data_IF_796353225072
#
_entry.id   IF_796353225072
#
_cell.length_a   1.000
_cell.length_b   1.000
_cell.length_c   1.000
_cell.angle_alpha   90.00
_cell.angle_beta   90.00
_cell.angle_gamma   90.00
#
_symmetry.space_group_name_H-M   'P 1'
#
loop_
_entity.id
_entity.type
_entity.pdbx_description
1 polymer ?
#
# COMPACT_ATOMS: atom_id res chain seq x y z
N UNK A 1 23.46 -10.91 -31.06
CA UNK A 1 22.23 -10.28 -30.31
C UNK A 1 22.52 -10.75 -29.17
N UNK A 2 22.30 -9.25 -28.71
CA UNK A 2 22.32 -9.37 -26.65
C UNK A 2 21.76 -10.11 -26.06
N UNK A 3 21.16 -10.87 -25.06
CA UNK A 3 20.48 -11.33 -24.57
C UNK A 3 20.12 -10.69 -22.91
N UNK A 4 19.35 -9.92 -22.71
CA UNK A 4 19.47 -9.29 -21.89
C UNK A 4 18.04 -10.17 -20.67
N UNK A 5 18.66 -10.17 -19.60
CA UNK A 5 17.83 -11.08 -18.52
C UNK A 5 18.01 -10.18 -17.27
N UNK A 6 16.25 -9.75 -16.57
CA UNK A 6 16.13 -9.16 -15.50
C UNK A 6 16.60 -9.67 -13.99
N UNK A 7 17.57 -8.81 -13.66
CA UNK A 7 17.70 -9.63 -12.13
C UNK A 7 16.72 -9.66 -11.37
N UNK A 8 15.61 -10.74 -10.63
CA UNK A 8 15.24 -10.85 -9.68
C UNK A 8 13.67 -10.43 -10.16
N UNK A 9 13.80 -11.26 -11.47
CA UNK A 9 12.06 -10.84 -12.48
C UNK A 9 10.82 -11.57 -11.38
N UNK A 10 11.16 -12.48 -10.76
CA UNK A 10 9.71 -13.03 -9.91
C UNK A 10 9.77 -12.16 -9.01
N UNK A 11 10.46 -11.54 -8.70
CA UNK A 11 9.19 -10.44 -7.58
C UNK A 11 8.69 -8.98 -8.31
N UNK A 12 9.08 -8.74 -9.42
CA UNK A 12 8.22 -7.70 -10.30
C UNK A 12 7.18 -8.52 -11.15
N UNK A 13 6.99 -9.77 -11.22
CA UNK A 13 6.16 -10.58 -12.08
C UNK A 13 5.37 -11.29 -11.67
N UNK A 14 3.95 -11.08 -11.14
CA UNK A 14 3.06 -12.03 -10.72
C UNK A 14 2.29 -13.01 -11.52
N UNK A 15 2.33 -12.61 -12.89
CA UNK A 15 1.15 -13.32 -13.82
C UNK A 15 2.21 -13.89 -14.55
N UNK A 16 1.87 -15.23 -14.33
CA UNK A 16 2.71 -16.13 -15.15
C UNK A 16 2.11 -16.35 -16.79
N UNK A 17 0.93 -15.70 -17.47
CA UNK A 17 0.56 -15.80 -18.34
C UNK A 17 0.19 -14.53 -18.78
N UNK A 18 1.06 -13.88 -20.05
CA UNK A 18 0.50 -12.86 -21.00
C UNK A 18 1.14 -11.69 -20.50
N UNK A 19 1.88 -11.15 -21.62
CA UNK A 19 2.21 -9.43 -21.32
C UNK A 19 1.22 -8.66 -20.86
N UNK A 20 1.75 -8.16 -20.10
CA UNK A 20 0.61 -8.03 -18.72
C UNK A 20 0.59 -6.09 -18.71
N UNK A 21 0.10 -5.71 -18.66
CA UNK A 21 -0.08 -3.98 -19.33
C UNK A 21 0.53 -3.45 -18.24
N UNK A 22 1.19 -3.96 -17.27
CA UNK A 22 2.02 -3.26 -15.93
C UNK A 22 2.97 -3.95 -15.26
N UNK A 23 3.95 -3.85 -14.79
CA UNK A 23 5.21 -4.26 -14.27
C UNK A 23 4.70 -3.55 -12.87
N UNK A 24 5.16 -3.74 -11.61
CA UNK A 24 5.23 -3.53 -9.79
C UNK A 24 7.17 -3.35 -9.73
N UNK A 25 6.47 -1.60 -9.92
CA UNK A 25 7.16 -0.85 -8.58
C UNK A 25 7.47 -1.02 -7.25
N UNK A 26 8.18 -1.43 -6.65
CA UNK A 26 7.95 -1.53 -5.63
C UNK A 26 9.05 -0.69 -4.59
N UNK A 27 8.41 0.12 -3.41
CA UNK A 27 8.67 0.85 -2.93
C UNK A 27 10.16 0.92 -1.95
N UNK A 28 10.42 -0.21 -1.85
CA UNK A 28 11.56 -0.93 -1.31
C UNK A 28 13.26 -0.76 -2.29
N UNK A 29 12.65 -0.21 -3.43
CA UNK A 29 13.64 0.31 -4.42
C UNK A 29 14.46 1.67 -4.27
N UNK A 30 13.37 2.20 -3.08
CA UNK A 30 14.47 3.60 -2.54
C UNK A 30 15.20 2.99 -1.64
N UNK A 31 15.43 1.88 -1.15
CA UNK A 31 15.94 1.43 0.39
C UNK A 31 17.47 0.83 -0.24
N UNK A 32 17.25 0.74 -1.79
CA UNK A 32 18.56 -0.08 -2.56
C UNK A 32 19.45 1.21 -2.68
N UNK A 33 20.62 1.12 -2.11
CA UNK A 33 21.88 2.21 -2.34
C UNK A 33 22.35 2.58 -4.00
N UNK A 34 22.45 0.92 -4.90
CA UNK A 34 22.56 0.58 -5.73
C UNK A 34 21.69 1.49 -6.92
N UNK A 35 20.45 1.75 -6.62
CA UNK A 35 19.49 2.30 -7.35
C UNK A 35 19.46 3.68 -7.23
N UNK A 36 19.58 4.41 -5.92
CA UNK A 36 19.97 6.19 -5.46
C UNK A 36 21.25 5.92 -6.10
N UNK A 37 21.91 5.67 -6.40
CA UNK A 37 23.58 6.34 -7.04
C UNK A 37 23.78 6.26 -8.66
N UNK A 38 22.59 5.00 -8.69
CA UNK A 38 22.60 5.47 -10.57
C UNK A 38 21.97 6.73 -11.29
N UNK A 39 23.06 7.49 -12.28
CA UNK A 39 22.58 8.39 -13.53
C UNK A 39 21.64 8.27 -13.88
N UNK A 40 20.74 9.22 -14.01
CA UNK A 40 19.18 9.68 -14.16
C UNK A 40 18.57 8.61 -15.37
N UNK A 41 20.11 8.64 -16.34
CA UNK A 41 19.32 7.93 -17.89
C UNK A 41 19.42 6.77 -17.46
N UNK A 42 20.20 6.00 -16.59
CA UNK A 42 20.70 4.52 -16.26
C UNK A 42 19.03 4.07 -15.66
N UNK A 43 18.73 5.08 -14.67
CA UNK A 43 17.38 4.61 -14.26
C UNK A 43 16.73 4.50 -14.73
N UNK A 44 16.18 5.38 -15.71
CA UNK A 44 15.45 5.18 -16.46
C UNK A 44 15.16 4.43 -17.90
N UNK A 45 16.03 4.25 -18.15
CA UNK A 45 16.80 2.63 -18.99
C UNK A 45 16.36 1.64 -18.66
N UNK A 46 16.73 1.51 -17.20
CA UNK A 46 16.43 -0.05 -16.20
C UNK A 46 14.52 -0.04 -16.13
N UNK A 47 14.13 1.13 -15.92
CA UNK A 47 12.52 0.41 -16.02
C UNK A 47 12.00 0.83 -17.32
N UNK A 48 12.47 1.23 -18.11
CA UNK A 48 12.20 0.44 -19.73
C UNK A 48 12.40 -0.87 -20.18
N UNK A 49 13.79 -1.49 -19.76
CA UNK A 49 14.30 -2.98 -19.86
C UNK A 49 12.92 -3.70 -19.02
N UNK A 50 12.53 -3.20 -17.63
CA UNK A 50 11.55 -4.32 -17.11
C UNK A 50 10.30 -3.91 -18.07
N UNK A 51 10.01 -3.03 -18.49
CA UNK A 51 8.74 -3.07 -19.43
C UNK A 51 8.79 -4.03 -20.73
N UNK A 52 10.02 -4.30 -21.21
CA UNK A 52 10.30 -4.83 -22.25
C UNK A 52 10.59 -6.11 -22.03
N UNK A 53 11.18 -6.83 -20.94
CA UNK A 53 11.06 -7.94 -20.27
C UNK A 53 9.94 -8.37 -20.12
N UNK A 54 8.86 -7.53 -20.05
CA UNK A 54 7.33 -7.97 -19.40
C UNK A 54 6.69 -8.98 -20.77
N UNK A 55 7.45 -8.59 -21.51
CA UNK A 55 6.69 -9.23 -22.90
C UNK A 55 7.55 -11.11 -23.33
N UNK A 56 8.59 -10.91 -22.94
CA UNK A 56 9.44 -11.87 -22.88
C UNK A 56 9.78 -12.83 -21.08
N UNK A 57 8.83 -12.75 -20.48
CA UNK A 57 9.24 -13.57 -19.24
C UNK A 57 10.32 -12.93 -18.00
N UNK A 58 11.36 -11.67 -18.26
CA UNK A 58 12.35 -11.00 -17.81
C UNK A 58 13.54 -11.49 -19.12
N UNK A 59 13.14 -11.94 -19.75
CA UNK A 59 14.56 -12.06 -21.28
C UNK A 59 13.72 -10.93 -22.56
N UNK A 60 15.03 -10.42 -22.69
CA UNK A 60 14.97 -9.71 -23.98
C UNK A 60 16.15 -10.07 -24.86
N UNK A 61 15.42 -10.42 -26.29
CA UNK A 61 15.99 -11.07 -27.17
C UNK A 61 16.33 -9.59 -28.30
N UNK A 62 16.92 -8.45 -28.36
CA UNK A 62 16.63 -7.76 -29.31
C UNK A 62 17.69 -6.81 -29.39
N UNK A 63 17.88 -6.57 -30.86
CA UNK A 63 19.77 -5.87 -31.19
C UNK A 63 19.44 -4.25 -30.46
N UNK A 64 20.69 -3.68 -30.28
CA UNK A 64 20.81 -2.35 -29.96
C UNK A 64 19.94 -1.25 -30.45
N UNK A 65 19.59 -1.56 -31.85
CA UNK A 65 18.69 -0.18 -32.39
C UNK A 65 17.28 -0.28 -32.30
N UNK A 66 16.26 -1.97 -32.46
CA UNK A 66 15.74 -2.22 -31.72
C UNK A 66 15.27 -1.99 -30.19
N UNK A 67 16.23 -2.00 -29.67
CA UNK A 67 15.68 -1.21 -28.10
C UNK A 67 15.96 0.35 -27.99
N UNK A 68 16.47 1.02 -29.32
CA UNK A 68 16.92 2.51 -28.73
C UNK A 68 15.34 2.75 -29.37
N UNK A 69 14.89 2.43 -30.36
CA UNK A 69 13.56 2.28 -31.43
C UNK A 69 12.17 2.55 -30.44
N UNK A 70 12.31 1.19 -29.47
CA UNK A 70 11.50 0.56 -28.38
C UNK A 70 10.96 1.53 -27.01
N UNK A 71 12.07 1.89 -26.54
CA UNK A 71 12.61 2.80 -25.72
C UNK A 71 12.13 4.21 -26.25
N UNK A 72 12.03 5.09 -27.30
CA UNK A 72 12.32 6.31 -27.72
C UNK A 72 13.40 7.03 -27.54
N UNK A 73 14.45 6.17 -27.41
CA UNK A 73 16.04 6.94 -27.48
C UNK A 73 16.34 7.53 -28.31
N UNK A 74 17.31 8.37 -29.15
CA UNK A 74 17.47 8.73 -30.19
C UNK A 74 19.03 7.97 -30.56
N UNK A 75 18.29 7.52 -32.00
CA UNK A 75 19.59 6.86 -33.11
C UNK A 75 21.01 7.41 -32.67
N UNK A 76 21.71 8.24 -32.14
CA UNK A 76 22.71 8.76 -31.87
C UNK A 76 23.41 8.12 -30.22
N UNK A 77 22.54 7.12 -30.08
CA UNK A 77 22.71 7.03 -28.25
C UNK A 77 23.36 5.66 -28.47
N UNK A 78 23.39 4.96 -29.23
CA UNK A 78 23.94 3.76 -29.28
C UNK A 78 24.98 3.40 -27.95
N UNK A 79 26.32 3.83 -28.45
CA UNK A 79 27.07 3.94 -27.56
C UNK A 79 26.87 4.17 -25.92
N UNK A 80 25.73 5.22 -25.62
CA UNK A 80 25.35 5.59 -24.46
C UNK A 80 24.43 4.62 -24.05
N UNK A 81 24.04 3.69 -24.57
CA UNK A 81 23.12 2.83 -23.96
C UNK A 81 23.76 1.58 -23.76
N UNK A 82 24.91 1.58 -24.68
CA UNK A 82 25.77 0.40 -24.37
C UNK A 82 26.19 0.61 -23.07
N UNK A 83 27.07 1.68 -22.47
CA UNK A 83 27.49 2.34 -21.18
C UNK A 83 26.59 2.16 -20.32
N UNK A 84 25.39 2.00 -20.38
CA UNK A 84 24.37 2.45 -19.22
C UNK A 84 24.11 1.04 -19.06
N UNK A 85 23.70 -0.33 -19.86
CA UNK A 85 23.53 -1.51 -19.65
C UNK A 85 24.86 -1.80 -19.02
N UNK A 86 26.06 -1.77 -19.04
CA UNK A 86 27.07 -2.10 -19.13
C UNK A 86 26.86 -1.42 -17.32
N UNK A 87 26.75 -0.38 -16.86
CA UNK A 87 26.47 0.13 -15.66
C UNK A 87 25.48 -0.86 -14.59
N UNK A 88 24.17 -1.12 -15.41
CA UNK A 88 23.53 -1.86 -15.18
C UNK A 88 23.74 -2.83 -14.59
N UNK A 89 24.79 -3.97 -15.73
CA UNK A 89 25.24 -5.09 -15.36
C UNK A 89 25.73 -5.44 -13.87
N UNK A 90 27.15 -4.33 -14.02
CA UNK A 90 27.77 -4.55 -12.91
C UNK A 90 27.80 -4.01 -11.36
N UNK A 91 26.08 -3.17 -11.01
CA UNK A 91 25.72 -3.32 -10.30
C UNK A 91 24.19 -4.14 -9.91
N UNK A 92 24.13 -5.36 -10.79
CA UNK A 92 23.59 -6.84 -10.58
C UNK A 92 22.08 -6.23 -10.53
N UNK A 93 22.05 -5.36 -11.51
CA UNK A 93 20.13 -5.42 -11.67
C UNK A 93 19.75 -5.82 -13.39
N UNK A 94 20.99 -6.18 -14.27
CA UNK A 94 20.41 -6.80 -15.02
C UNK A 94 21.99 -7.89 -15.91
N UNK A 95 21.03 -9.20 -15.97
CA UNK A 95 22.75 -9.84 -17.09
C UNK A 95 22.89 -9.90 -18.24
N UNK A 96 23.85 -9.42 -18.73
CA UNK A 96 24.07 -10.03 -20.01
C UNK A 96 25.03 -11.04 -20.62
N UNK A 97 23.83 -11.61 -21.30
CA UNK A 97 24.21 -13.02 -21.93
C UNK A 97 24.42 -12.83 -23.43
N UNK A 98 25.74 -13.29 -24.18
CA UNK A 98 26.46 -13.28 -25.49
C UNK A 98 26.87 -10.94 -25.40
N UNK A 99 28.46 -11.33 -26.33
CA UNK A 99 29.23 -10.53 -25.75
C UNK A 99 28.15 -9.28 -26.81
N UNK A 100 27.77 -8.18 -25.57
CA UNK A 100 28.09 -6.67 -26.63
C UNK A 100 29.74 -6.91 -26.86
N UNK A 101 29.92 -7.02 -27.99
CA UNK A 101 30.99 -6.81 -28.72
C UNK A 101 31.63 -4.96 -27.75
N UNK A 102 32.82 -5.02 -27.61
CA UNK A 102 33.75 -4.64 -27.26
C UNK A 102 33.07 -3.04 -26.96
N UNK A 103 33.04 -3.11 -25.50
CA UNK A 103 33.41 -2.04 -24.53
C UNK A 103 34.40 -1.81 -24.09
N UNK A 104 35.85 -2.45 -24.34
CA UNK A 104 37.04 -3.05 -23.90
C UNK A 104 38.24 -2.57 -24.58
N UNK A 105 37.80 -1.62 -25.93
CA UNK A 105 38.55 -1.11 -26.45
C UNK A 105 38.29 0.28 -26.61
N UNK A 106 37.88 1.27 -25.61
CA UNK A 106 37.63 2.50 -25.71
C UNK A 106 37.63 3.25 -24.20
N UNK A 107 38.91 2.66 -23.48
CA UNK A 107 39.44 3.31 -22.04
C UNK A 107 40.97 3.51 -22.13
N UNK A 108 41.70 3.63 -23.51
CA UNK A 108 42.64 3.43 -23.81
C UNK A 108 42.73 5.08 -24.94
N UNK A 109 41.79 5.90 -24.73
CA UNK A 109 42.10 6.79 -26.23
C UNK A 109 41.12 8.62 -25.61
N UNK A 110 41.24 9.02 -24.38
CA UNK A 110 41.06 10.01 -23.70
C UNK A 110 41.74 10.40 -22.68
N UNK A 111 42.94 10.25 -22.98
CA UNK A 111 44.34 10.89 -22.17
C UNK A 111 45.04 11.85 -23.13
N UNK A 112 44.17 12.91 -23.82
CA UNK A 112 44.96 14.56 -24.02
C UNK A 112 43.91 15.43 -24.70
N UNK A 113 43.22 16.04 -23.79
CA UNK A 113 42.69 17.16 -24.11
C UNK A 113 42.27 17.95 -23.11
N UNK A 114 43.08 18.92 -22.47
CA UNK A 114 41.96 20.46 -21.76
C UNK A 114 41.02 20.20 -21.23
N UNK A 115 40.71 20.94 -20.16
CA UNK A 115 40.98 22.27 -19.45
C UNK A 115 41.10 22.00 -18.10
N UNK A 116 42.03 22.38 -17.34
CA UNK A 116 41.98 22.58 -15.96
C UNK A 116 40.54 23.92 -15.30
N UNK A 117 40.04 23.87 -14.61
CA UNK A 117 39.31 24.70 -13.54
C UNK A 117 39.93 24.51 -12.42
N UNK A 118 40.73 25.79 -11.89
CA UNK A 118 41.46 26.00 -10.47
C UNK A 118 40.17 27.10 -9.47
N UNK A 119 40.07 26.08 -8.69
CA UNK A 119 39.52 26.83 -8.07
C UNK A 119 40.36 27.73 -6.90
N UNK A 120 40.59 29.35 -7.34
CA UNK A 120 41.48 29.75 -6.17
C UNK A 120 40.80 30.85 -4.98
N UNK A 121 41.41 30.36 -4.00
CA UNK A 121 40.73 31.22 -3.00
C UNK A 121 41.43 32.29 -2.79
N UNK A 122 40.75 33.21 -2.35
CA UNK A 122 41.78 34.20 -1.54
C UNK A 122 40.24 34.76 -0.12
N UNK A 123 41.20 35.32 0.49
CA UNK A 123 42.62 35.67 1.12
C UNK A 123 42.13 35.07 3.01
N UNK A 124 43.39 34.94 3.48
CA UNK A 124 43.63 34.59 5.24
C UNK A 124 44.27 35.66 5.53
N UNK A 125 43.01 36.59 6.45
CA UNK A 125 43.56 37.38 7.56
C UNK A 125 42.72 37.05 8.53
N UNK A 126 43.44 36.87 9.71
CA UNK A 126 42.86 36.74 10.78
C UNK A 126 42.82 38.00 11.85
N UNK A 127 41.91 38.43 12.48
CA UNK A 127 41.55 39.38 13.24
C UNK A 127 40.76 39.48 14.23
N UNK A 128 40.72 39.71 15.70
CA UNK A 128 40.54 39.58 16.68
C UNK A 128 39.10 39.93 16.63
N UNK A 129 38.39 39.64 18.17
CA UNK A 129 37.23 40.04 18.72
C UNK A 129 37.48 40.97 20.04
N UNK A 130 36.38 41.58 20.28
CA UNK A 130 36.08 42.47 21.90
C UNK A 130 35.24 43.46 21.04
N UNK A 131 34.04 43.78 21.89
CA UNK A 131 32.38 44.06 21.79
C UNK A 131 32.28 45.54 22.19
N UNK A 132 31.01 45.75 21.45
CA UNK A 132 30.05 46.63 22.14
C UNK A 132 29.34 47.59 21.26
N UNK A 133 27.99 47.84 21.18
CA UNK A 133 27.46 49.21 21.75
C UNK A 133 26.01 49.61 20.99
N UNK A 134 24.76 49.78 21.66
CA UNK A 134 23.62 50.38 21.65
C UNK A 134 23.44 50.71 19.98
N UNK A 135 22.10 49.91 20.01
CA UNK A 135 21.56 51.02 19.17
C UNK A 135 20.02 51.52 19.83
N UNK A 136 19.75 52.92 19.49
CA UNK A 136 18.83 53.99 20.27
C UNK A 136 17.82 54.22 19.08
N UNK A 137 16.41 54.46 19.72
CA UNK A 137 14.80 54.05 18.74
C UNK A 137 14.84 55.32 18.23
N UNK A 138 13.81 54.32 17.17
CA UNK A 138 12.63 54.71 16.31
C UNK A 138 11.33 55.05 16.48
N UNK A 139 11.01 56.15 17.10
CA UNK A 139 9.41 55.53 17.93
C UNK A 139 8.31 55.74 16.64
N UNK A 140 7.16 55.17 17.10
CA UNK A 140 5.68 55.91 16.25
C UNK A 140 4.77 54.71 15.75
N UNK A 141 4.00 53.57 16.95
CA UNK A 141 3.25 53.91 17.55
C UNK A 141 1.95 53.81 16.56
N UNK A 142 1.36 52.71 16.90
CA UNK A 142 -0.11 51.98 16.75
C UNK A 142 -0.54 50.64 17.85
N UNK A 143 -1.32 51.20 18.63
CA UNK A 143 -1.76 50.35 19.62
C UNK A 143 -2.40 49.37 19.44
N UNK A 144 -2.78 48.04 19.27
CA UNK A 144 -3.58 46.86 19.57
C UNK A 144 -2.60 46.22 20.43
N UNK A 145 -3.30 46.15 21.90
CA UNK A 145 -2.78 44.65 22.74
C UNK A 145 -3.62 43.52 22.57
N UNK A 146 -2.83 42.48 22.30
CA UNK A 146 -3.91 41.26 22.66
C UNK A 146 -2.93 40.65 24.01
N UNK A 147 -3.55 40.67 24.55
CA UNK A 147 -2.72 40.15 26.21
C UNK A 147 -2.27 38.85 25.98
N UNK A 148 -1.24 39.07 25.70
CA UNK A 148 -0.30 37.29 25.35
C UNK A 148 -0.16 36.82 26.70
N UNK A 149 -1.08 36.08 27.42
CA UNK A 149 -1.10 34.88 28.64
C UNK A 149 0.02 33.99 27.65
N UNK A 150 1.54 34.44 28.18
CA UNK A 150 1.96 32.95 28.36
C UNK A 150 1.18 31.84 29.10
N UNK A 151 1.77 31.26 28.69
CA UNK A 151 0.69 29.50 28.66
C UNK A 151 2.02 29.30 29.54
N UNK A 152 1.28 29.15 31.04
CA UNK A 152 2.48 28.63 31.88
C UNK A 152 2.75 27.44 31.94
N UNK A 153 4.23 26.82 31.39
CA UNK A 153 5.05 25.78 31.51
C UNK A 153 3.95 24.12 32.29
N UNK A 154 3.01 24.70 33.47
CA UNK A 154 2.29 23.65 33.77
C UNK A 154 1.30 23.56 32.80
N UNK A 155 0.63 24.10 32.60
CA UNK A 155 -0.42 24.67 31.01
C UNK A 155 -0.28 23.73 30.33
N UNK A 156 1.21 23.70 29.79
CA UNK A 156 1.69 23.26 28.41
C UNK A 156 1.97 21.44 28.90
N UNK A 157 1.97 20.99 29.99
CA UNK A 157 2.42 20.00 30.33
C UNK A 157 0.91 19.20 31.39
N UNK A 158 -0.11 20.02 31.37
CA UNK A 158 -1.19 19.81 31.37
C UNK A 158 -2.00 19.62 30.21
N UNK A 159 -1.98 20.23 29.12
CA UNK A 159 -2.32 20.29 28.03
C UNK A 159 -1.89 18.67 27.38
N UNK A 160 -0.50 18.57 27.53
CA UNK A 160 0.48 17.31 26.85
C UNK A 160 -0.23 16.05 27.32
N UNK A 161 -0.25 15.66 28.75
CA UNK A 161 -1.00 15.46 29.36
C UNK A 161 -2.06 14.65 29.25
N UNK A 162 -2.79 15.53 28.56
CA UNK A 162 -4.43 15.75 28.08
C UNK A 162 -4.41 14.81 26.78
N UNK A 163 -3.38 15.57 25.88
CA UNK A 163 -3.48 15.19 24.37
C UNK A 163 -2.82 13.34 24.04
N UNK A 164 -1.63 13.28 25.32
CA UNK A 164 -1.05 12.09 25.33
C UNK A 164 -2.21 10.90 26.13
N UNK A 165 -3.15 11.42 26.80
CA UNK A 165 -3.98 10.76 27.73
C UNK A 165 -4.93 10.46 26.56
N UNK A 166 -5.82 11.18 25.89
CA UNK A 166 -6.74 11.02 24.21
C UNK A 166 -5.84 10.14 23.24
N UNK A 167 -4.72 10.28 22.91
CA UNK A 167 -4.07 9.67 22.24
C UNK A 167 -3.93 7.81 22.88
N UNK A 168 -3.40 7.98 24.60
CA UNK A 168 -3.93 6.43 25.13
C UNK A 168 -4.87 5.79 24.77
N UNK A 169 -6.26 6.68 24.98
CA UNK A 169 -7.77 6.41 25.06
C UNK A 169 -8.32 5.84 23.69
N UNK A 170 -7.84 6.85 22.50
CA UNK A 170 -7.82 6.39 21.66
C UNK A 170 -6.99 4.90 20.70
N UNK A 171 -5.96 4.97 21.42
CA UNK A 171 -5.02 3.89 20.70
C UNK A 171 -5.62 2.71 21.93
N UNK A 172 -6.46 2.70 22.82
CA UNK A 172 -6.90 1.70 24.01
C UNK A 172 -7.72 1.07 23.29
N UNK A 173 -8.54 1.97 22.68
CA UNK A 173 -10.22 1.76 21.78
C UNK A 173 -10.02 1.23 20.76
N UNK A 174 -8.95 1.64 19.87
CA UNK A 174 -8.23 0.66 18.38
C UNK A 174 -8.16 -0.49 18.58
N UNK A 175 -7.39 -0.81 19.56
CA UNK A 175 -6.72 -1.70 20.20
C UNK A 175 -8.04 -3.00 20.31
N UNK A 176 -8.38 -2.76 21.46
CA UNK A 176 -9.61 -3.44 21.72
C UNK A 176 -10.68 -3.62 20.63
N UNK A 177 -10.90 -2.39 19.29
CA UNK A 177 -11.82 -2.61 18.28
C UNK A 177 -11.28 -3.57 17.03
N UNK A 178 -9.99 -3.84 16.99
CA UNK A 178 -9.30 -5.12 16.63
C UNK A 178 -8.87 -5.82 16.90
N UNK A 179 -8.89 -6.45 18.59
CA UNK A 179 -8.82 -7.23 18.79
C UNK A 179 -10.48 -8.05 18.91
N UNK A 180 -11.48 -6.97 19.01
CA UNK A 180 -13.29 -7.56 18.68
C UNK A 180 -12.68 -7.77 17.02
N UNK A 181 -12.72 -6.75 16.01
CA UNK A 181 -12.84 -7.53 14.63
C UNK A 181 -12.08 -8.88 14.50
N UNK A 182 -10.95 -9.37 15.47
CA UNK A 182 -10.30 -11.10 15.38
C UNK A 182 -11.34 -12.00 15.48
N UNK A 183 -12.25 -11.41 16.98
CA UNK A 183 -12.74 -12.37 17.68
C UNK A 183 -14.32 -12.63 17.17
N UNK A 184 -14.46 -11.76 16.23
CA UNK A 184 -15.43 -11.58 14.66
C UNK A 184 -15.55 -12.78 13.66
N UNK A 185 -13.71 -11.87 13.43
CA UNK A 185 -13.55 -12.89 12.01
C UNK A 185 -13.33 -14.79 12.42
N UNK A 186 -12.89 -14.63 13.78
CA UNK A 186 -12.90 -16.37 14.23
C UNK A 186 -14.41 -16.63 14.08
N UNK A 187 -15.19 -16.23 14.53
CA UNK A 187 -16.40 -16.80 14.61
C UNK A 187 -17.30 -16.63 12.95
N UNK A 188 -16.91 -15.77 12.29
CA UNK A 188 -17.41 -15.82 10.58
C UNK A 188 -16.62 -16.86 10.23
N UNK A 189 -15.06 -17.24 10.56
CA UNK A 189 -14.71 -18.32 9.56
C UNK A 189 -14.83 -19.73 10.45
N UNK A 190 -15.50 -19.81 11.47
CA UNK A 190 -15.86 -21.18 12.28
C UNK A 190 -17.03 -21.46 11.40
N UNK A 191 -17.97 -20.43 11.49
CA UNK A 191 -19.53 -20.60 10.89
C UNK A 191 -19.29 -20.84 9.10
N UNK A 192 -18.56 -20.49 8.11
CA UNK A 192 -18.27 -20.61 7.40
C UNK A 192 -17.80 -21.82 7.22
N UNK A 193 -16.76 -22.53 7.64
CA UNK A 193 -16.02 -23.64 7.74
C UNK A 193 -17.35 -25.02 7.77
N UNK A 194 -18.15 -24.70 9.22
CA UNK A 194 -19.43 -25.32 9.32
C UNK A 194 -20.25 -25.85 8.40
N UNK A 195 -21.14 -24.47 7.80
CA UNK A 195 -21.95 -24.33 7.04
C UNK A 195 -21.83 -24.65 5.24
N UNK A 196 -20.12 -24.50 4.87
CA UNK A 196 -19.30 -25.42 3.56
C UNK A 196 -19.04 -26.81 4.11
N UNK A 197 -18.75 -27.15 4.90
CA UNK A 197 -18.19 -28.30 4.79
C UNK A 197 -16.90 -28.67 4.68
N UNK A 198 -16.07 -27.26 5.13
CA UNK A 198 -14.84 -27.07 5.25
C UNK A 198 -14.02 -27.59 6.59
N UNK A 199 -14.34 -28.41 7.25
CA UNK A 199 -14.37 -28.63 8.34
C UNK A 199 -12.64 -28.71 8.72
N UNK A 200 -11.68 -29.07 7.76
CA UNK A 200 -10.33 -29.23 7.79
C UNK A 200 -9.34 -27.66 7.37
N UNK A 201 -10.22 -27.15 7.30
CA UNK A 201 -9.79 -25.75 6.95
C UNK A 201 -9.13 -24.90 8.14
N UNK A 202 -8.15 -24.14 7.81
CA UNK A 202 -7.19 -23.52 9.27
C UNK A 202 -7.41 -22.10 8.97
N UNK A 203 -7.74 -21.94 9.90
CA UNK A 203 -7.63 -20.01 10.22
C UNK A 203 -6.34 -19.63 10.25
N UNK A 204 -5.53 -18.98 9.02
CA UNK A 204 -4.53 -18.82 8.71
C UNK A 204 -4.35 -16.94 8.26
N UNK A 205 -3.29 -16.64 8.90
CA UNK A 205 -3.40 -15.31 8.51
C UNK A 205 -3.82 -14.33 7.47
N UNK A 206 -3.92 -15.11 6.12
CA UNK A 206 -4.50 -14.28 4.41
C UNK A 206 -5.81 -14.61 4.76
N UNK A 207 -6.76 -15.82 5.87
CA UNK A 207 -8.01 -15.86 6.16
C UNK A 207 -8.09 -14.87 7.26
N UNK A 208 -7.65 -14.45 8.17
CA UNK A 208 -8.05 -13.58 9.23
C UNK A 208 -8.06 -11.90 8.37
N UNK A 209 -6.55 -11.85 7.46
CA UNK A 209 -6.65 -10.44 7.25
C UNK A 209 -8.11 -9.75 6.07
N UNK A 210 -8.41 -11.03 5.65
CA UNK A 210 -9.58 -10.46 4.28
C UNK A 210 -10.78 -10.44 5.43
N UNK A 211 -11.44 -11.45 6.09
CA UNK A 211 -12.21 -11.39 7.25
C UNK A 211 -12.37 -10.00 8.01
N UNK A 212 -11.40 -9.91 8.29
CA UNK A 212 -10.85 -8.34 8.92
C UNK A 212 -11.11 -7.25 8.42
N UNK A 213 -10.69 -7.22 7.36
CA UNK A 213 -10.84 -6.57 6.11
C UNK A 213 -12.01 -6.29 5.72
N UNK A 214 -12.85 -7.23 5.39
CA UNK A 214 -14.53 -7.30 5.33
C UNK A 214 -15.13 -6.48 6.64
N UNK A 215 -14.84 -6.81 7.93
CA UNK A 215 -15.04 -5.81 9.33
C UNK A 215 -15.29 -4.52 8.78
N UNK A 216 -13.99 -4.25 8.44
CA UNK A 216 -13.33 -2.97 8.63
C UNK A 216 -13.97 -2.33 7.39
N UNK A 217 -14.40 -2.78 6.53
CA UNK A 217 -15.27 -1.76 5.39
C UNK A 217 -16.64 -1.56 5.87
N UNK A 218 -17.32 -2.42 6.25
CA UNK A 218 -18.58 -2.49 7.00
C UNK A 218 -18.84 -1.82 8.26
N UNK A 219 -18.39 -1.74 8.56
CA UNK A 219 -18.45 -0.55 10.17
C UNK A 219 -18.55 -1.99 11.51
N UNK A 220 -17.81 -2.83 10.84
CA UNK A 220 -17.97 -3.78 12.26
C UNK A 220 -18.87 -4.79 11.97
N UNK A 221 -20.00 -4.88 11.28
CA UNK A 221 -21.58 -5.85 11.29
C UNK A 221 -20.79 -7.10 11.19
N UNK A 222 -20.43 -8.05 11.97
CA UNK A 222 -20.67 -9.45 11.51
C UNK A 222 -21.68 -10.07 11.60
N UNK A 223 -22.54 -9.60 11.69
CA UNK A 223 -24.24 -9.79 10.96
C UNK A 223 -24.05 -9.94 9.47
N UNK A 224 -23.57 -8.98 8.99
CA UNK A 224 -23.77 -8.86 7.61
C UNK A 224 -23.20 -10.28 6.26
N UNK A 225 -21.30 -10.57 7.10
CA UNK A 225 -21.06 -11.33 7.09
C UNK A 225 -21.44 -12.93 7.00
N UNK A 226 -22.12 -13.26 8.14
CA UNK A 226 -22.91 -14.06 8.54
C UNK A 226 -23.77 -14.50 7.94
N UNK A 227 -24.47 -13.75 7.83
CA UNK A 227 -26.03 -13.47 6.55
C UNK A 227 -25.16 -13.74 5.10
N UNK A 228 -24.06 -13.41 4.73
CA UNK A 228 -23.67 -13.33 3.41
C UNK A 228 -23.07 -14.96 3.22
N UNK A 229 -22.90 -15.38 4.09
CA UNK A 229 -22.80 -17.01 3.87
C UNK A 229 -23.57 -17.79 3.65
N UNK A 230 -25.39 -17.53 4.44
CA UNK A 230 -26.09 -18.03 4.11
C UNK A 230 -26.75 -17.94 2.92
N UNK A 231 -26.54 -16.55 2.68
CA UNK A 231 -27.03 -16.40 1.30
C UNK A 231 -26.20 -16.55 0.15
N UNK A 232 -24.80 -17.37 0.31
CA UNK A 232 -24.44 -17.63 -0.90
C UNK A 232 -25.02 -18.60 -1.28
N UNK A 233 -25.48 -19.39 -0.67
CA UNK A 233 -26.46 -20.91 -0.89
C UNK A 233 -28.06 -20.85 -1.98
N UNK A 234 -28.06 -19.03 -1.59
CA UNK A 234 -29.60 -18.78 -2.10
C UNK A 234 -29.18 -18.28 -3.55
N UNK A 235 -28.54 -17.74 -3.80
CA UNK A 235 -27.32 -16.69 -4.86
C UNK A 235 -27.57 -17.84 -6.06
N UNK A 236 -28.39 -16.75 -7.39
CA UNK A 236 -28.53 -18.10 -8.53
C UNK A 236 -27.07 -17.75 -9.23
N UNK A 237 -26.22 -17.75 -9.19
CA UNK A 237 -24.91 -17.57 -9.50
C UNK A 237 -24.24 -18.46 -9.48
N UNK A 238 -24.20 -18.39 -8.47
CA UNK A 238 -23.46 -19.88 -7.61
C UNK A 238 -23.71 -20.99 -7.51
N UNK A 239 -25.54 -21.01 -7.63
CA UNK A 239 -26.14 -22.20 -7.78
C UNK A 239 -25.91 -22.68 -9.04
N UNK A 240 -25.88 -21.97 -10.29
CA UNK A 240 -25.70 -22.35 -11.31
C UNK A 240 -24.43 -22.80 -11.57
N UNK A 241 -23.53 -22.07 -10.98
CA UNK A 241 -21.89 -23.19 -10.86
C UNK A 241 -21.66 -24.17 -10.29
N UNK A 242 -22.66 -23.82 -9.01
CA UNK A 242 -22.39 -25.21 -8.42
C UNK A 242 -23.01 -26.97 -9.23
N UNK A 243 -24.00 -26.14 -9.99
CA UNK A 243 -24.69 -27.37 -11.29
C UNK A 243 -23.54 -27.65 -11.82
N UNK A 244 -23.36 -26.86 -12.49
CA UNK A 244 -21.79 -26.82 -13.57
C UNK A 244 -20.79 -27.53 -12.70
N UNK A 245 -20.52 -28.20 -11.98
CA UNK A 245 -19.44 -28.92 -10.55
C UNK A 245 -18.53 -27.70 -10.19
N UNK A 246 -18.76 -26.68 -10.12
CA UNK A 246 -17.77 -25.47 -9.92
C UNK A 246 -18.51 -25.10 -8.40
N UNK A 247 -17.34 -25.29 -7.21
CA UNK A 247 -18.43 -25.21 -6.09
C UNK A 247 -17.21 -24.11 -5.89
N UNK A 248 -17.80 -22.53 -5.47
CA UNK A 248 -16.82 -21.37 -5.03
C UNK A 248 -17.28 -20.80 -4.21
N UNK A 249 -17.20 -21.77 -3.17
CA UNK A 249 -17.23 -21.40 -1.80
C UNK A 249 -16.55 -21.05 -0.65
N UNK A 250 -15.13 -20.87 -0.67
CA UNK A 250 -14.02 -20.03 -0.82
C UNK A 250 -13.96 -19.07 -0.14
N UNK A 251 -14.06 -18.71 1.01
CA UNK A 251 -13.85 -17.00 1.96
C UNK A 251 -13.56 -16.79 0.88
N UNK A 252 -11.98 -16.76 0.35
CA UNK A 252 -11.25 -15.56 -1.29
C UNK A 252 -12.68 -14.91 -2.23
N UNK A 253 -14.12 -16.20 -2.28
CA UNK A 253 -15.26 -15.97 -3.29
C UNK A 253 -15.87 -15.31 -2.67
N UNK A 254 -16.42 -15.43 -1.74
CA UNK A 254 -17.57 -15.07 -0.79
C UNK A 254 -17.54 -13.66 -0.59
N UNK A 255 -16.01 -13.26 -0.09
CA UNK A 255 -15.57 -11.82 1.14
C UNK A 255 -14.44 -11.22 0.07
N UNK A 256 -14.94 -11.38 -1.39
CA UNK A 256 -14.27 -10.52 -2.22
C UNK A 256 -13.73 -9.14 -1.84
N UNK A 257 -15.58 -8.31 -2.41
CA UNK A 257 -15.88 -6.56 -1.95
C UNK A 257 -16.95 -6.62 -1.39
N UNK A 258 -17.21 -5.21 -0.68
CA UNK A 258 -18.52 -5.24 -0.13
C UNK A 258 -20.06 -5.18 -0.80
N UNK A 259 -19.91 -4.87 -2.01
CA UNK A 259 -21.20 -4.82 -3.08
C UNK A 259 -21.89 -6.37 -3.12
N UNK A 260 -20.39 -7.56 -3.05
CA UNK A 260 -20.68 -8.78 -3.10
C UNK A 260 -21.01 -9.37 -2.15
N UNK A 261 -20.79 -9.13 -0.95
CA UNK A 261 -20.98 -9.43 0.38
C UNK A 261 -22.69 -8.85 1.18
N UNK A 262 -22.99 -7.57 0.50
CA UNK A 262 -24.04 -6.93 1.11
C UNK A 262 -25.07 -7.97 -0.42
N UNK A 263 -24.86 -7.90 -1.13
CA UNK A 263 -26.02 -8.73 -2.19
C UNK A 263 -26.40 -9.71 -2.16
N UNK A 264 -24.89 -10.62 -1.63
CA UNK A 264 -25.36 -12.21 -0.72
C UNK A 264 -26.14 -11.95 0.51
N UNK A 265 -25.96 -11.23 1.41
CA UNK A 265 -26.54 -10.82 2.76
C UNK A 265 -28.07 -10.65 2.06
N UNK A 266 -28.32 -10.14 1.06
CA UNK A 266 -29.60 -9.62 1.03
C UNK A 266 -30.93 -10.72 -0.01
N UNK A 267 -30.00 -11.37 -0.14
CA UNK A 267 -30.75 -13.22 0.10
C UNK A 267 -31.46 -13.94 1.17
N UNK A 268 -31.06 -12.98 2.47
CA UNK A 268 -31.86 -13.34 3.68
C UNK A 268 -32.67 -12.60 3.67
N UNK A 269 -33.96 -12.58 3.99
CA UNK A 269 -35.07 -12.10 4.28
C UNK A 269 -34.88 -11.31 6.11
N UNK A 270 -34.37 -12.38 7.22
CA UNK A 270 -34.02 -11.52 7.96
C UNK A 270 -33.36 -10.37 7.94
N UNK A 271 -32.33 -10.24 7.34
CA UNK A 271 -31.32 -9.03 7.09
C UNK A 271 -31.66 -8.07 6.51
N UNK A 272 -32.71 -8.43 5.24
CA UNK A 272 -33.15 -7.69 5.09
C UNK A 272 -34.32 -6.12 5.98
N UNK A 273 -34.61 -7.34 6.99
CA UNK A 273 -35.91 -7.36 8.09
C UNK A 273 -35.02 -6.44 9.48
N UNK A 274 -33.30 -5.95 9.35
CA UNK A 274 -32.63 -5.74 9.95
C UNK A 274 -32.31 -6.40 11.65
N UNK A 275 -32.34 -7.76 11.14
CA UNK A 275 -32.38 -8.65 12.21
C UNK A 275 -31.21 -9.41 12.46
N UNK A 276 -30.67 -9.16 13.75
CA UNK A 276 -29.17 -10.19 14.05
C UNK A 276 -28.78 -11.67 13.65
N UNK A 277 -28.03 -11.84 13.01
CA UNK A 277 -27.76 -12.84 12.80
C UNK A 277 -27.59 -14.24 13.87
N UNK A 278 -28.61 -14.95 14.09
CA UNK A 278 -28.49 -16.01 15.26
C UNK A 278 -26.98 -16.44 16.37
N UNK A 279 -26.32 -16.90 15.24
CA UNK A 279 -24.83 -17.10 15.90
C UNK A 279 -24.06 -16.14 15.97
N UNK A 280 -24.61 -14.53 16.01
CA UNK A 280 -23.47 -13.50 16.12
C UNK A 280 -24.13 -13.14 17.85
N UNK A 281 -25.60 -13.42 18.07
CA UNK A 281 -26.40 -13.23 19.46
C UNK A 281 -25.73 -13.95 20.32
N UNK A 282 -25.99 -15.26 19.93
CA UNK A 282 -25.50 -16.13 21.15
C UNK A 282 -24.09 -15.71 20.99
N UNK A 283 -22.95 -15.71 20.55
CA UNK A 283 -21.04 -15.63 20.92
C UNK A 283 -21.20 -14.34 21.17
N UNK A 284 -21.53 -13.64 20.40
CA UNK A 284 -21.76 -11.64 20.80
C UNK A 284 -22.58 -11.01 21.72
N UNK A 285 -23.45 -11.93 22.34
CA UNK A 285 -24.43 -11.06 21.86
C UNK A 285 -24.40 -10.33 23.82
N UNK A 286 -23.06 -10.09 24.51
CA UNK A 286 -22.56 -9.57 25.20
C UNK A 286 -22.09 -7.90 24.83
N UNK A 287 -21.82 -7.98 23.58
CA UNK A 287 -20.41 -7.01 23.52
C UNK A 287 -21.30 -5.63 22.57
N UNK A 288 -22.42 -5.99 22.28
CA UNK A 288 -23.63 -4.42 21.36
C UNK A 288 -24.18 -4.30 22.61
N UNK A 289 -24.14 -2.79 22.47
CA UNK A 289 -25.12 -1.78 23.34
C UNK A 289 -25.89 -2.14 22.70
N UNK A 290 -27.06 -2.25 22.85
CA UNK A 290 -28.38 -2.27 21.84
C UNK A 290 -28.80 -0.45 22.47
N UNK A 291 -28.69 0.46 21.49
CA UNK A 291 -29.58 1.52 21.71
C UNK A 291 -31.28 1.14 22.11
N UNK A 292 -31.52 1.36 23.57
CA UNK A 292 -32.81 1.11 24.13
C UNK A 292 -33.46 2.45 22.77
N UNK A 293 -34.16 1.88 22.19
CA UNK A 293 -35.77 2.31 21.70
C UNK A 293 -36.47 2.52 22.09
N UNK A 294 -36.86 3.45 23.26
CA UNK A 294 -37.62 3.63 24.18
C UNK A 294 -39.06 3.75 23.62
N UNK A 295 -39.74 2.44 23.64
CA UNK A 295 -40.55 2.37 23.22
C UNK A 295 -41.54 2.96 24.61
N UNK A 296 -41.97 3.89 24.56
CA UNK A 296 -43.02 4.53 25.99
C UNK A 296 -43.24 5.57 25.32
N UNK A 297 -45.09 4.97 24.67
CA UNK A 297 -46.72 5.66 25.05
C UNK A 297 -47.30 4.40 24.38
N UNK A 298 -47.88 3.47 25.41
CA UNK A 298 -48.38 2.80 25.50
C UNK A 298 -49.76 4.08 25.89
N UNK A 299 -51.14 3.90 25.16
CA UNK A 299 -52.21 5.50 25.17
C UNK A 299 -53.15 4.70 24.75
N UNK A 300 -54.07 3.54 25.21
CA UNK A 300 -55.30 2.85 24.46
C UNK A 300 -56.11 3.66 24.13
N UNK A 301 -57.65 2.35 24.31
CA UNK A 301 -58.54 2.45 22.82
C UNK A 301 -59.47 3.48 23.02
N UNK A 302 -60.24 3.96 22.21
CA UNK A 302 -61.66 4.05 21.94
C UNK A 302 -62.37 3.74 21.19
N UNK A 303 -63.63 3.12 21.05
CA UNK A 303 -64.49 2.37 19.59
C UNK A 303 -65.24 3.30 19.98
N UNK A 304 -65.90 3.94 18.79
CA UNK A 304 -67.42 4.46 18.80
C UNK A 304 -67.32 4.60 17.10
#
# INVERSE_FOLDING_TARGET
MARITIANWSRFQHYKHRSPPWIKLHRSLLDNREWVDLPPDAAKLLVGLWLLAAEGDGEIDLASDALAWRLRLPDSSTEAISRQLNELHVRGFIVLAGCLHDASTMLDRVEESRVEERYRVPDGTLVELEPGVAIAPTSGNGNRTPTRSGTRLPDIQEHLAAVLAAVSEERVSQVGADDLRRVQAELVFAYWAHRTGHTKALFDPKRETRLVQALKRNGGDVHQLLYAIDGWFRDPTFKRMADEGRKLDGIQNIFTDQERIERLADHQKPYQEGKPHPMAVKYLGAAHPQEEVNDSTMGGPEAR
#
